data_IF_048569182216
#
_entry.id   IF_048569182216
#
_cell.length_a   1.000
_cell.length_b   1.000
_cell.length_c   1.000
_cell.angle_alpha   90.00
_cell.angle_beta   90.00
_cell.angle_gamma   90.00
#
_symmetry.space_group_name_H-M   'P 1'
#
loop_
_entity.id
_entity.type
_entity.pdbx_description
1 polymer ?
#
# COMPACT_ATOMS: atom_id res chain seq x y z
N UNK A 1 36.34 -33.50 -34.94
CA UNK A 1 35.23 -33.07 -35.66
C UNK A 1 34.64 -32.07 -34.69
N UNK A 2 34.57 -30.82 -34.33
CA UNK A 2 34.48 -30.27 -33.40
C UNK A 2 32.79 -30.26 -33.71
N UNK A 3 32.43 -29.60 -32.50
CA UNK A 3 31.58 -28.66 -32.38
C UNK A 3 31.53 -28.20 -30.86
N UNK A 4 31.70 -26.86 -30.35
CA UNK A 4 31.60 -26.25 -28.99
C UNK A 4 30.41 -26.03 -29.10
N UNK A 5 29.59 -26.24 -27.47
CA UNK A 5 28.58 -25.27 -27.51
C UNK A 5 28.97 -24.80 -26.12
N UNK A 6 28.47 -23.69 -26.70
CA UNK A 6 28.77 -22.46 -25.49
C UNK A 6 27.60 -22.52 -24.20
N UNK A 7 28.92 -22.46 -23.43
CA UNK A 7 28.29 -21.88 -21.92
C UNK A 7 27.17 -20.91 -21.72
N UNK A 8 26.58 -20.93 -21.21
CA UNK A 8 25.43 -20.09 -20.39
C UNK A 8 26.46 -19.20 -19.69
N UNK A 9 26.50 -17.89 -19.68
CA UNK A 9 27.37 -17.04 -18.80
C UNK A 9 26.02 -16.17 -18.02
N UNK A 10 25.03 -16.78 -17.42
CA UNK A 10 24.22 -15.33 -16.93
C UNK A 10 24.84 -14.99 -15.65
N UNK A 11 24.85 -13.44 -16.73
CA UNK A 11 25.81 -12.28 -15.24
C UNK A 11 25.03 -11.74 -15.42
N UNK A 12 24.67 -11.91 -14.26
CA UNK A 12 23.38 -10.68 -13.39
C UNK A 12 24.93 -9.46 -13.24
N UNK A 13 25.30 -8.51 -14.15
CA UNK A 13 26.19 -7.14 -14.05
C UNK A 13 25.48 -6.46 -15.05
N UNK A 14 24.65 -5.58 -14.97
CA UNK A 14 24.58 -4.46 -15.61
C UNK A 14 25.32 -3.44 -14.25
N UNK A 15 26.71 -3.01 -14.66
CA UNK A 15 27.21 -2.12 -14.20
C UNK A 15 26.87 -1.10 -14.46
N UNK A 16 25.88 0.24 -13.48
CA UNK A 16 25.43 1.22 -13.41
C UNK A 16 26.54 2.26 -13.88
N UNK A 17 26.56 3.06 -15.32
CA UNK A 17 27.53 3.84 -15.79
C UNK A 17 26.84 5.17 -15.43
N UNK A 18 27.95 5.10 -14.18
CA UNK A 18 28.39 7.18 -13.94
C UNK A 18 29.40 7.01 -12.72
N UNK A 19 30.10 7.50 -13.55
CA UNK A 19 31.10 7.88 -12.36
C UNK A 19 30.69 9.06 -11.51
N UNK A 20 30.49 9.10 -10.13
CA UNK A 20 30.89 10.13 -9.23
C UNK A 20 31.46 8.85 -7.93
N UNK A 21 32.14 9.71 -7.63
CA UNK A 21 32.97 9.17 -6.09
C UNK A 21 32.03 8.84 -5.06
N UNK A 22 31.04 8.01 -5.09
CA UNK A 22 30.17 7.95 -3.88
C UNK A 22 30.63 8.43 -2.47
N UNK A 23 30.03 9.68 -2.05
CA UNK A 23 30.54 10.14 -0.99
C UNK A 23 29.90 9.07 0.28
N UNK A 24 30.79 8.85 1.57
CA UNK A 24 30.20 8.49 2.98
C UNK A 24 28.90 8.37 2.99
N UNK A 25 28.81 9.53 2.92
CA UNK A 25 27.21 9.87 3.24
C UNK A 25 25.92 8.94 2.38
N UNK A 26 26.41 8.39 0.81
CA UNK A 26 25.51 7.58 0.26
C UNK A 26 25.77 6.20 0.41
N UNK A 27 26.41 5.83 1.45
CA UNK A 27 26.59 4.73 1.94
C UNK A 27 25.55 4.16 3.04
N UNK A 28 25.69 5.43 4.01
CA UNK A 28 24.78 5.13 5.24
C UNK A 28 23.34 5.62 4.90
N UNK A 29 22.95 6.43 3.66
CA UNK A 29 22.03 6.97 3.37
C UNK A 29 21.56 6.01 1.39
N UNK A 30 21.83 5.46 1.21
CA UNK A 30 21.68 4.28 -0.10
C UNK A 30 20.81 5.00 -1.19
N UNK A 31 19.76 5.62 -0.29
CA UNK A 31 18.50 6.11 -1.22
C UNK A 31 18.19 7.36 -1.31
N UNK A 32 18.94 8.35 -0.35
CA UNK A 32 19.16 9.46 -0.30
C UNK A 32 17.84 10.25 0.93
N UNK A 33 17.25 9.19 1.57
CA UNK A 33 15.73 9.06 2.28
C UNK A 33 15.94 10.09 3.94
N UNK A 34 15.22 11.17 3.62
CA UNK A 34 15.37 12.10 4.52
C UNK A 34 14.69 10.97 5.86
N UNK A 35 15.41 11.24 7.03
CA UNK A 35 15.23 10.64 8.07
C UNK A 35 13.85 11.29 8.60
N UNK A 36 12.68 10.61 8.44
CA UNK A 36 11.37 10.51 8.86
C UNK A 36 11.19 10.69 10.60
N UNK A 37 10.91 11.74 11.04
CA UNK A 37 10.79 11.92 12.44
C UNK A 37 9.14 11.25 12.95
N UNK A 38 8.76 10.67 14.00
CA UNK A 38 7.42 10.37 13.96
C UNK A 38 6.14 10.46 13.48
N UNK A 39 5.81 9.55 12.64
CA UNK A 39 5.07 9.52 11.59
C UNK A 39 3.56 9.58 12.46
N UNK A 40 3.43 8.95 13.24
CA UNK A 40 2.05 8.78 14.21
C UNK A 40 1.29 10.33 14.45
N UNK A 41 2.23 11.25 14.43
CA UNK A 41 1.63 12.43 14.72
C UNK A 41 0.82 12.94 13.42
N UNK A 42 1.16 12.76 12.21
CA UNK A 42 0.99 12.97 11.19
C UNK A 42 -0.69 11.95 10.49
N UNK A 43 -0.27 10.96 11.12
CA UNK A 43 -1.48 9.79 10.83
C UNK A 43 -2.32 10.52 11.45
N UNK A 44 -2.64 10.61 13.12
CA UNK A 44 -3.81 10.65 13.47
C UNK A 44 -4.44 12.42 13.52
N UNK A 45 -3.52 13.12 12.62
CA UNK A 45 -4.39 14.98 11.98
C UNK A 45 -5.55 14.55 12.03
N UNK A 46 -6.61 15.75 12.15
CA UNK A 46 -7.71 15.69 11.70
C UNK A 46 -7.79 15.63 10.22
N UNK A 47 -7.02 16.72 9.48
CA UNK A 47 -7.40 16.34 7.73
C UNK A 47 -6.54 15.29 7.27
N UNK A 48 -5.92 14.74 7.80
CA UNK A 48 -5.21 13.42 7.32
C UNK A 48 -6.44 12.05 7.54
N UNK A 49 -6.96 12.07 8.75
CA UNK A 49 -8.33 11.45 8.68
C UNK A 49 -9.65 12.04 7.43
N UNK A 50 -9.83 12.94 7.40
CA UNK A 50 -11.05 13.42 6.91
C UNK A 50 -10.52 12.71 5.37
N UNK A 51 -9.25 13.01 4.89
CA UNK A 51 -9.00 12.83 3.66
C UNK A 51 -8.78 11.04 3.35
N UNK A 52 -9.35 10.60 4.14
CA UNK A 52 -8.76 9.18 4.15
C UNK A 52 -10.27 8.77 4.24
N UNK A 53 -11.08 9.28 4.98
CA UNK A 53 -12.26 8.95 5.10
C UNK A 53 -12.69 9.22 3.71
N UNK A 54 -12.63 10.13 3.25
CA UNK A 54 -13.18 10.76 1.74
C UNK A 54 -12.53 9.86 0.31
N UNK A 55 -11.36 8.79 0.72
CA UNK A 55 -10.74 7.89 -0.24
C UNK A 55 -11.29 6.72 0.18
N UNK A 56 -12.04 5.99 1.29
CA UNK A 56 -12.45 4.99 1.98
C UNK A 56 -14.02 5.13 1.18
N UNK A 57 -14.92 6.52 1.14
CA UNK A 57 -16.09 6.55 0.69
C UNK A 57 -16.31 6.31 -0.69
N UNK A 58 -15.31 6.90 -1.45
CA UNK A 58 -14.88 6.60 -2.86
C UNK A 58 -14.78 5.25 -3.32
N UNK A 59 -14.22 4.23 -2.19
CA UNK A 59 -13.99 3.18 -3.01
C UNK A 59 -15.06 2.08 -2.55
N UNK A 60 -15.87 2.42 -1.84
CA UNK A 60 -17.32 2.14 -1.81
C UNK A 60 -17.09 0.91 -0.47
N UNK A 61 -17.63 -0.48 -0.79
CA UNK A 61 -17.59 -1.44 0.03
C UNK A 61 -18.58 -1.57 1.18
N UNK A 62 -18.83 -2.86 1.35
CA UNK A 62 -19.39 -3.03 3.07
C UNK A 62 -18.62 -2.95 4.30
N UNK A 63 -19.39 -2.97 5.11
CA UNK A 63 -18.77 -2.52 6.46
C UNK A 63 -18.21 -3.94 6.90
N UNK A 64 -17.50 -3.83 7.68
CA UNK A 64 -17.02 -5.22 8.33
C UNK A 64 -17.95 -6.04 9.36
N UNK A 65 -17.17 -6.63 10.65
CA UNK A 65 -18.02 -7.26 11.93
C UNK A 65 -19.21 -6.68 12.10
N UNK A 66 -18.62 -5.04 12.73
CA UNK A 66 -20.03 -4.58 13.15
C UNK A 66 -21.32 -4.26 12.43
N UNK A 67 -21.15 -4.37 11.17
CA UNK A 67 -21.99 -4.25 10.41
C UNK A 67 -22.83 -2.62 9.84
N UNK A 68 -21.88 -2.04 10.39
CA UNK A 68 -21.78 -0.54 9.83
C UNK A 68 -21.49 -0.17 8.62
N UNK A 69 -22.69 0.60 7.75
CA UNK A 69 -22.62 1.07 6.70
C UNK A 69 -22.50 2.43 6.49
N UNK A 70 -21.82 3.02 4.98
CA UNK A 70 -20.76 4.05 4.98
C UNK A 70 -22.13 5.35 5.13
N UNK A 71 -23.49 5.44 5.44
CA UNK A 71 -23.90 6.15 5.33
C UNK A 71 -24.10 6.46 6.89
N UNK A 72 -23.94 5.27 7.64
CA UNK A 72 -24.20 5.27 8.99
C UNK A 72 -23.22 6.21 9.77
N UNK A 73 -21.71 5.66 9.38
CA UNK A 73 -20.58 5.94 8.94
C UNK A 73 -20.39 7.88 9.22
N UNK A 74 -20.90 7.83 8.43
CA UNK A 74 -20.66 9.60 7.67
C UNK A 74 -22.01 10.23 8.19
N UNK A 75 -23.14 9.90 8.90
CA UNK A 75 -23.63 10.75 9.75
C UNK A 75 -23.50 11.02 11.45
N UNK A 76 -22.48 9.98 11.47
CA UNK A 76 -21.40 10.30 12.75
C UNK A 76 -19.86 10.36 12.76
N UNK A 77 -19.59 11.02 11.06
CA UNK A 77 -18.20 11.30 10.62
C UNK A 77 -17.38 12.03 11.26
N UNK A 78 -18.09 13.07 12.34
CA UNK A 78 -17.35 13.95 13.56
C UNK A 78 -16.87 13.08 14.07
N UNK A 79 -17.91 12.68 15.11
CA UNK A 79 -17.66 11.98 16.48
C UNK A 79 -16.65 10.79 16.23
N UNK A 80 -16.63 9.76 15.28
CA UNK A 80 -15.74 8.67 14.59
C UNK A 80 -14.39 9.06 14.36
N UNK A 81 -14.23 10.32 14.05
CA UNK A 81 -12.91 10.83 13.42
C UNK A 81 -12.26 11.45 15.00
N UNK A 82 -12.47 12.17 15.16
CA UNK A 82 -12.51 12.16 17.03
C UNK A 82 -11.97 11.20 17.90
N UNK A 83 -12.98 10.01 18.33
CA UNK A 83 -12.35 9.21 18.38
C UNK A 83 -11.44 8.27 18.14
N UNK A 84 -11.58 8.25 16.95
CA UNK A 84 -10.08 7.77 16.18
C UNK A 84 -8.24 8.47 16.13
N UNK A 85 -8.49 9.89 16.24
CA UNK A 85 -7.56 10.72 16.85
C UNK A 85 -7.33 10.18 17.92
N UNK A 86 -8.29 10.06 19.08
CA UNK A 86 -7.62 10.13 20.73
C UNK A 86 -6.88 9.04 20.56
N UNK A 87 -7.69 7.43 20.05
CA UNK A 87 -7.10 6.43 20.60
C UNK A 87 -5.68 6.07 19.94
N UNK A 88 -5.51 7.10 18.71
CA UNK A 88 -4.53 6.51 17.87
C UNK A 88 -3.50 7.63 18.98
N UNK A 89 -3.86 8.93 19.30
CA UNK A 89 -3.23 9.96 19.91
C UNK A 89 -2.73 9.00 21.71
N UNK A 90 -3.61 8.43 21.80
CA UNK A 90 -2.98 7.60 23.88
C UNK A 90 -3.14 6.25 22.97
N UNK A 91 -2.82 5.83 22.11
CA UNK A 91 -2.00 3.80 21.68
C UNK A 91 -3.26 3.00 22.33
N UNK A 92 -4.81 3.55 22.29
CA UNK A 92 -5.94 2.65 22.86
C UNK A 92 -6.39 1.97 21.57
N UNK A 93 -6.11 2.44 20.15
CA UNK A 93 -7.28 1.79 18.89
C UNK A 93 -6.45 0.58 19.18
N UNK A 94 -7.98 -0.25 19.13
CA UNK A 94 -7.68 -1.80 18.55
C UNK A 94 -8.72 -2.13 17.65
N UNK A 95 -7.87 -3.00 16.12
CA UNK A 95 -8.43 -3.24 15.14
C UNK A 95 -9.22 -4.23 15.25
N UNK A 96 -10.71 -4.27 15.05
CA UNK A 96 -11.56 -5.21 14.64
C UNK A 96 -11.15 -6.15 13.75
N UNK A 97 -11.90 -7.79 13.97
CA UNK A 97 -11.63 -8.99 13.43
C UNK A 97 -12.31 -8.28 12.12
N UNK A 98 -11.52 -8.94 10.67
CA UNK A 98 -11.96 -8.74 9.67
C UNK A 98 -13.00 -10.10 9.24
N UNK A 99 -14.12 -9.32 8.99
CA UNK A 99 -15.51 -9.85 8.53
C UNK A 99 -15.03 -10.82 7.22
N UNK A 100 -15.40 -12.05 6.47
CA UNK A 100 -14.85 -13.09 5.60
C UNK A 100 -16.52 -13.21 4.92
N UNK A 101 -16.05 -12.89 3.73
CA UNK A 101 -16.59 -12.56 2.21
C UNK A 101 -16.62 -13.54 1.29
N UNK A 102 -17.67 -15.02 1.08
CA UNK A 102 -16.96 -15.96 -0.16
C UNK A 102 -17.39 -15.15 -1.14
N UNK A 103 -16.60 -15.11 -1.95
CA UNK A 103 -16.95 -14.95 -3.48
C UNK A 103 -16.73 -16.02 -4.75
N UNK A 104 -17.68 -16.52 -5.27
CA UNK A 104 -17.43 -18.00 -5.88
C UNK A 104 -16.17 -17.53 -7.17
N UNK A 105 -15.11 -18.66 -6.97
CA UNK A 105 -14.51 -18.66 -8.51
C UNK A 105 -15.33 -18.90 -9.70
N UNK A 106 -15.03 -17.61 -10.65
CA UNK A 106 -15.21 -17.78 -12.00
C UNK A 106 -15.49 -18.82 -13.43
N UNK A 107 -15.15 -20.03 -12.93
CA UNK A 107 -14.51 -21.25 -13.55
C UNK A 107 -15.57 -22.46 -12.36
N UNK A 108 -15.64 -22.16 -11.36
CA UNK A 108 -15.52 -23.13 -10.09
C UNK A 108 -16.62 -22.95 -8.99
N UNK A 109 -17.79 -22.66 -9.07
CA UNK A 109 -18.77 -21.99 -8.91
C UNK A 109 -19.15 -22.56 -6.85
N UNK A 110 -18.03 -24.21 -6.78
CA UNK A 110 -18.44 -24.79 -5.43
C UNK A 110 -17.03 -24.37 -5.10
N UNK A 111 -16.36 -23.80 -5.52
CA UNK A 111 -15.21 -23.53 -5.25
C UNK A 111 -15.20 -22.02 -4.77
N UNK A 112 -14.76 -21.15 -3.43
CA UNK A 112 -14.57 -20.05 -2.81
C UNK A 112 -13.62 -19.30 -2.83
N UNK A 113 -13.18 -18.02 -3.01
CA UNK A 113 -12.18 -16.97 -2.39
C UNK A 113 -12.87 -16.19 -1.32
N UNK A 114 -12.14 -16.57 -0.17
CA UNK A 114 -12.36 -15.96 0.75
C UNK A 114 -11.92 -14.10 1.04
N UNK A 115 -12.90 -12.77 0.94
CA UNK A 115 -12.54 -11.71 0.76
C UNK A 115 -12.78 -11.28 2.36
N UNK A 116 -11.58 -10.30 2.98
CA UNK A 116 -11.47 -10.38 4.20
C UNK A 116 -11.82 -8.78 4.05
N UNK A 117 -13.18 -8.00 4.94
CA UNK A 117 -13.60 -6.76 4.57
C UNK A 117 -13.33 -6.12 6.47
N UNK A 118 -12.42 -5.43 6.30
CA UNK A 118 -12.32 -4.59 7.66
C UNK A 118 -13.31 -3.79 7.86
N UNK A 119 -13.63 -3.21 9.11
CA UNK A 119 -14.49 -2.12 9.65
C UNK A 119 -14.13 -1.15 8.61
N UNK A 120 -15.28 0.17 8.68
CA UNK A 120 -14.91 1.33 7.85
C UNK A 120 -14.37 2.20 8.63
N UNK A 121 -14.18 1.86 10.32
CA UNK A 121 -13.70 2.66 11.04
C UNK A 121 -11.96 2.13 10.94
N UNK A 122 -11.94 1.14 10.85
CA UNK A 122 -9.95 0.25 10.32
C UNK A 122 -10.02 1.03 9.24
N UNK A 123 -10.67 0.80 8.16
CA UNK A 123 -10.19 1.47 6.52
C UNK A 123 -10.06 3.09 6.75
N UNK A 124 -10.36 3.35 7.22
CA UNK A 124 -10.20 5.22 7.75
C UNK A 124 -8.63 4.99 8.13
N UNK A 125 -8.57 4.25 9.25
CA UNK A 125 -6.98 3.82 9.95
C UNK A 125 -6.12 3.58 9.18
N UNK A 126 -6.18 2.54 8.01
CA UNK A 126 -5.44 2.19 7.45
C UNK A 126 -4.88 2.82 5.78
N UNK A 127 -6.30 4.05 6.15
CA UNK A 127 -5.97 4.65 4.63
C UNK A 127 -5.03 5.68 4.83
N UNK A 128 -5.13 6.30 6.28
CA UNK A 128 -4.34 7.77 7.22
C UNK A 128 -3.38 7.05 7.08
N UNK A 129 -2.81 5.27 7.44
CA UNK A 129 -1.33 4.95 7.59
C UNK A 129 -0.90 5.10 5.65
N UNK A 130 -1.75 4.32 5.21
CA UNK A 130 -1.34 4.75 3.50
C UNK A 130 -1.22 6.11 2.86
N UNK A 131 -1.51 7.43 3.43
CA UNK A 131 -1.52 8.79 3.34
C UNK A 131 -0.19 8.89 3.32
N UNK A 132 0.62 8.22 4.45
CA UNK A 132 1.94 9.01 4.61
C UNK A 132 2.61 8.02 4.44
N UNK A 133 2.82 6.62 4.20
CA UNK A 133 3.68 5.80 4.34
C UNK A 133 3.73 5.81 2.33
N UNK A 134 2.80 5.91 1.12
CA UNK A 134 2.65 5.89 0.15
C UNK A 134 4.00 7.16 -0.16
N UNK A 135 3.78 8.36 0.14
CA UNK A 135 5.40 9.46 -1.14
C UNK A 135 6.35 9.11 -0.06
N UNK A 136 6.73 8.19 0.61
CA UNK A 136 8.17 7.72 1.23
C UNK A 136 8.56 6.31 0.69
N UNK A 137 7.92 5.33 -0.03
CA UNK A 137 8.08 3.96 -0.19
C UNK A 137 7.90 4.30 -1.85
N UNK A 138 7.21 5.32 -2.29
CA UNK A 138 7.32 4.77 -3.92
C UNK A 138 8.38 5.88 -5.00
N UNK A 139 9.45 6.49 -4.32
CA UNK A 139 10.56 6.60 -5.10
C UNK A 139 11.96 5.59 -4.43
N UNK A 140 11.17 4.38 -3.82
CA UNK A 140 12.43 3.40 -3.57
C UNK A 140 12.23 2.20 -4.17
N UNK A 141 10.83 2.15 -4.51
CA UNK A 141 10.32 1.03 -5.32
C UNK A 141 11.21 0.68 -6.23
N UNK A 142 11.15 -0.72 -6.60
CA UNK A 142 11.52 -0.97 -8.34
C UNK A 142 10.84 -0.61 -9.45
N UNK A 143 11.17 -0.24 -11.03
CA UNK A 143 10.51 0.25 -12.16
C UNK A 143 9.89 -1.25 -12.44
N UNK A 144 10.29 -2.23 -11.71
CA UNK A 144 9.81 -3.43 -12.44
C UNK A 144 8.43 -3.84 -11.55
N UNK A 145 8.34 -2.86 -10.35
CA UNK A 145 7.50 -3.36 -9.61
C UNK A 145 5.99 -2.57 -10.06
N UNK A 146 4.87 -2.89 -10.26
CA UNK A 146 3.83 -2.51 -10.87
C UNK A 146 2.19 -2.57 -10.15
N UNK A 147 2.38 -3.60 -9.23
CA UNK A 147 0.64 -3.63 -7.83
C UNK A 147 0.74 -2.90 -6.94
N UNK A 148 -0.86 -2.64 -7.00
CA UNK A 148 -1.05 -1.66 -6.05
C UNK A 148 -0.54 -0.10 -6.12
N UNK A 149 0.15 0.43 -7.01
CA UNK A 149 0.96 1.49 -7.13
C UNK A 149 0.38 2.61 -7.84
N UNK A 150 -0.09 3.57 -7.51
CA UNK A 150 -0.69 4.96 -8.52
C UNK A 150 0.10 5.35 -9.52
N UNK A 151 -0.63 5.18 -10.49
CA UNK A 151 -0.13 5.33 -12.14
C UNK A 151 0.15 4.47 -12.48
N UNK A 152 0.23 3.07 -11.91
CA UNK A 152 0.88 1.99 -12.41
C UNK A 152 -0.27 0.64 -12.93
N UNK A 153 -0.01 -0.12 -13.70
CA UNK A 153 -1.47 -1.41 -13.78
C UNK A 153 -0.56 -2.45 -14.56
N UNK A 154 -1.46 -3.69 -14.62
CA UNK A 154 -1.01 -4.71 -15.30
C UNK A 154 -0.47 -4.48 -16.68
N UNK A 155 -0.75 -3.75 -17.61
CA UNK A 155 -1.40 -3.07 -18.85
C UNK A 155 0.79 -2.92 -18.69
N UNK A 156 0.89 -1.48 -18.29
CA UNK A 156 2.20 -1.64 -17.83
C UNK A 156 3.18 -2.37 -17.71
N UNK A 157 3.55 -3.21 -16.76
CA UNK A 157 4.42 -4.74 -16.33
C UNK A 157 4.07 -5.38 -18.10
N UNK A 158 2.87 -5.61 -18.87
CA UNK A 158 2.95 -6.54 -20.03
C UNK A 158 3.68 -5.27 -20.83
N UNK A 159 3.63 -4.10 -21.26
CA UNK A 159 4.53 -3.40 -21.86
C UNK A 159 6.09 -3.15 -21.81
N UNK A 160 6.40 -3.45 -20.37
CA UNK A 160 7.75 -3.43 -20.04
C UNK A 160 8.26 -4.67 -20.53
N UNK A 161 7.84 -5.93 -20.35
CA UNK A 161 8.10 -7.29 -20.65
C UNK A 161 8.19 -7.26 -22.26
N UNK A 162 7.44 -6.95 -23.02
CA UNK A 162 7.60 -6.48 -24.43
C UNK A 162 8.37 -5.51 -25.06
N UNK A 163 9.29 -5.13 -24.34
CA UNK A 163 10.29 -3.74 -24.89
C UNK A 163 11.59 -4.11 -24.65
N UNK A 164 11.55 -5.46 -23.54
CA UNK A 164 13.07 -5.53 -23.08
C UNK A 164 13.11 -6.85 -23.32
#
# INVERSE_FOLDING_TARGET
MSKEEKGRNSSFSEKPVRSRLRRLVDWINLTGAKKVHSLIDKVYKRKNLEMAWERVRANRGSGGVDGETLETFEAQLGQQLDRLQRELKENTYQPQPVRQHPIPKRDKPEEYRLLGIPTIYDRVCQQALLNRLEPIFEPVFDDASFGYRRGRSTKDALSKIWKE
#
